data_IF_411411783531
#
_entry.id   IF_411411783531
#
_cell.length_a   1.000
_cell.length_b   1.000
_cell.length_c   1.000
_cell.angle_alpha   90.00
_cell.angle_beta   90.00
_cell.angle_gamma   90.00
#
_symmetry.space_group_name_H-M   'P 1'
#
loop_
_entity.id
_entity.type
_entity.pdbx_description
1 polymer ?
#
# COMPACT_ATOMS: atom_id res chain seq x y z
N UNK A 1 -6.93 -32.85 35.78
CA UNK A 1 -5.87 -34.11 34.67
C UNK A 1 -6.28 -34.00 33.10
N UNK A 2 -5.83 -32.56 32.33
CA UNK A 2 -6.23 -32.99 30.77
C UNK A 2 -4.79 -33.27 30.06
N UNK A 3 -5.00 -34.82 29.96
CA UNK A 3 -3.81 -35.35 29.09
C UNK A 3 -3.32 -34.75 27.70
N UNK A 4 -2.07 -34.75 27.35
CA UNK A 4 -1.41 -34.62 26.12
C UNK A 4 -2.31 -35.23 24.87
N UNK A 5 -3.56 -34.74 24.39
CA UNK A 5 -4.10 -35.72 23.26
C UNK A 5 -3.15 -35.61 21.98
N UNK A 6 -3.11 -36.66 21.55
CA UNK A 6 -1.98 -36.52 20.41
C UNK A 6 -2.96 -35.13 19.10
N UNK A 7 -4.51 -35.59 19.70
CA UNK A 7 -4.68 -34.36 18.50
C UNK A 7 -4.21 -32.91 18.94
N UNK A 8 -4.13 -32.43 19.92
CA UNK A 8 -3.34 -31.54 20.53
C UNK A 8 -1.99 -30.77 19.90
N UNK A 9 -1.21 -31.79 19.19
CA UNK A 9 0.02 -31.86 18.63
C UNK A 9 -0.50 -31.30 17.24
N UNK A 10 -1.45 -32.30 16.35
CA UNK A 10 -1.85 -31.93 15.05
C UNK A 10 -2.39 -30.77 15.12
N UNK A 11 -3.40 -30.17 15.55
CA UNK A 11 -4.26 -29.17 15.66
C UNK A 11 -3.30 -27.77 16.35
N UNK A 12 -2.10 -28.14 16.91
CA UNK A 12 -0.74 -27.30 17.26
C UNK A 12 -1.32 -26.62 17.94
N UNK A 13 -2.48 -26.74 19.06
CA UNK A 13 -3.13 -25.97 20.69
C UNK A 13 -3.30 -24.01 20.14
N UNK A 14 -3.50 -23.16 21.05
CA UNK A 14 -2.93 -21.84 20.90
C UNK A 14 -2.02 -21.21 19.95
N UNK A 15 -0.90 -22.61 19.90
CA UNK A 15 0.41 -21.94 19.17
C UNK A 15 0.13 -22.06 17.48
N UNK A 16 -0.71 -23.34 17.05
CA UNK A 16 -0.85 -23.20 15.67
C UNK A 16 -1.36 -22.12 14.90
N UNK A 17 -2.30 -21.00 15.43
CA UNK A 17 -2.59 -19.97 15.33
C UNK A 17 -1.29 -18.84 14.99
N UNK A 18 -0.83 -18.70 15.92
CA UNK A 18 0.32 -17.78 16.40
C UNK A 18 1.33 -18.12 15.15
N UNK A 19 1.50 -19.25 14.66
CA UNK A 19 2.15 -20.06 14.06
C UNK A 19 2.04 -19.79 12.61
N UNK A 20 0.66 -20.16 12.33
CA UNK A 20 0.22 -19.62 11.12
C UNK A 20 0.19 -18.01 10.90
N UNK A 21 0.31 -17.37 11.80
CA UNK A 21 0.06 -15.39 11.49
C UNK A 21 1.68 -15.67 11.11
N UNK A 22 2.34 -16.19 11.90
CA UNK A 22 4.07 -15.52 11.41
C UNK A 22 4.13 -16.20 10.17
N UNK A 23 3.82 -17.22 9.72
CA UNK A 23 4.66 -17.48 8.12
C UNK A 23 3.54 -16.96 7.50
N UNK A 24 1.86 -16.59 7.85
CA UNK A 24 1.53 -15.56 6.73
C UNK A 24 2.64 -14.06 6.46
N UNK A 25 2.86 -13.90 7.46
CA UNK A 25 3.60 -12.57 7.49
C UNK A 25 4.50 -12.26 6.72
N UNK A 26 5.69 -13.74 7.09
CA UNK A 26 6.22 -13.86 6.57
C UNK A 26 6.48 -14.10 5.03
N UNK A 27 5.64 -14.76 4.99
CA UNK A 27 5.07 -15.40 2.94
C UNK A 27 4.56 -13.65 2.55
N UNK A 28 4.12 -12.77 3.14
CA UNK A 28 3.43 -11.51 2.66
C UNK A 28 4.95 -10.78 2.57
N UNK A 29 5.75 -10.41 3.41
CA UNK A 29 6.59 -10.06 3.38
C UNK A 29 7.94 -10.41 2.23
N UNK A 30 7.88 -11.61 2.13
CA UNK A 30 8.76 -12.12 0.92
C UNK A 30 8.14 -12.38 -0.44
N UNK A 31 7.02 -12.22 -0.80
CA UNK A 31 6.15 -12.08 -2.00
C UNK A 31 5.91 -10.64 -2.25
N UNK A 32 6.45 -9.30 -1.34
CA UNK A 32 6.57 -7.84 -1.68
C UNK A 32 7.87 -7.42 -1.63
N UNK A 33 8.51 -8.45 -1.25
CA UNK A 33 10.04 -8.19 -1.41
C UNK A 33 10.52 -8.83 -2.75
N UNK A 34 10.25 -9.68 -3.21
CA UNK A 34 10.29 -9.89 -4.43
C UNK A 34 9.11 -9.23 -5.81
N UNK A 35 8.35 -8.93 -5.53
CA UNK A 35 8.08 -7.91 -6.74
C UNK A 35 8.75 -6.56 -6.79
N UNK A 36 8.50 -6.33 -5.47
CA UNK A 36 9.14 -4.44 -5.45
C UNK A 36 10.69 -4.64 -4.89
N UNK A 37 11.13 -5.65 -4.75
CA UNK A 37 12.64 -5.30 -4.37
C UNK A 37 13.62 -4.67 -5.27
N UNK A 38 13.15 -4.69 -6.58
CA UNK A 38 14.03 -3.93 -7.47
C UNK A 38 13.92 -2.25 -7.73
N UNK A 39 12.86 -2.05 -7.20
CA UNK A 39 12.25 -0.09 -6.97
C UNK A 39 13.05 -0.48 -5.62
N UNK A 40 12.92 -0.71 -4.50
CA UNK A 40 13.29 -0.90 -3.65
C UNK A 40 15.19 -0.87 -3.66
N UNK A 41 15.68 -1.34 -4.28
CA UNK A 41 17.13 -1.45 -4.46
C UNK A 41 17.74 -0.17 -5.08
N UNK A 42 16.73 0.39 -6.35
CA UNK A 42 16.87 1.29 -7.42
C UNK A 42 16.49 2.63 -6.87
N UNK A 43 15.71 3.06 -6.13
CA UNK A 43 15.11 3.82 -5.67
C UNK A 43 14.48 4.22 -4.03
N UNK A 44 14.92 3.42 -3.22
CA UNK A 44 14.82 3.15 -1.93
C UNK A 44 13.25 2.61 -1.69
N UNK A 45 13.51 2.33 -0.33
CA UNK A 45 11.92 1.55 0.25
C UNK A 45 10.73 2.51 0.55
N UNK A 46 10.86 3.64 0.46
CA UNK A 46 9.43 4.57 0.31
C UNK A 46 8.98 4.60 -1.08
N UNK A 47 9.73 4.82 -2.69
CA UNK A 47 9.00 4.78 -3.59
C UNK A 47 8.88 2.98 -3.60
N UNK A 48 9.31 1.88 -3.12
CA UNK A 48 8.71 0.57 -3.20
C UNK A 48 7.30 0.66 -2.70
N UNK A 49 7.06 1.47 -1.49
CA UNK A 49 5.81 1.04 -0.49
C UNK A 49 5.04 1.94 -1.67
N UNK A 50 4.97 3.24 -1.97
CA UNK A 50 4.39 3.56 -2.78
C UNK A 50 3.85 3.37 -3.88
N UNK A 51 4.69 2.38 -4.90
CA UNK A 51 4.20 1.73 -5.80
C UNK A 51 3.32 -0.11 -5.35
N UNK A 52 3.84 -0.23 -4.12
CA UNK A 52 2.91 -1.06 -4.03
C UNK A 52 1.19 -1.05 -3.15
N UNK A 53 1.35 0.71 -2.82
CA UNK A 53 -0.41 1.01 -2.62
C UNK A 53 -0.86 1.95 -3.32
N UNK A 54 -0.03 2.10 -5.31
CA UNK A 54 -0.76 2.50 -6.15
C UNK A 54 -1.77 1.58 -6.87
N UNK A 55 -1.78 0.44 -6.40
CA UNK A 55 -2.85 -0.54 -6.97
C UNK A 55 -4.41 0.17 -5.79
N UNK A 56 -4.02 1.14 -5.02
CA UNK A 56 -5.53 1.68 -4.38
C UNK A 56 -6.08 2.56 -5.64
N UNK A 57 -7.53 2.36 -5.82
CA UNK A 57 -7.94 3.05 -6.84
C UNK A 57 -7.91 4.86 -6.13
N UNK A 58 -7.97 4.79 -4.83
CA UNK A 58 -8.39 6.19 -4.09
C UNK A 58 -6.71 7.04 -4.83
N UNK A 59 -5.80 5.91 -4.25
CA UNK A 59 -4.41 6.79 -4.66
C UNK A 59 -4.26 7.11 -6.44
N UNK A 60 -5.03 6.12 -7.12
CA UNK A 60 -4.97 7.06 -8.59
C UNK A 60 -5.75 8.31 -8.60
N UNK A 61 -6.90 8.02 -7.95
CA UNK A 61 -8.24 9.00 -7.97
C UNK A 61 -7.04 10.23 -7.96
N UNK A 62 -6.56 10.24 -6.41
CA UNK A 62 -5.49 11.39 -6.09
C UNK A 62 -4.41 11.96 -7.13
N UNK A 63 -4.07 10.75 -7.48
CA UNK A 63 -2.67 11.60 -8.45
C UNK A 63 -3.72 12.12 -10.12
N UNK A 64 -4.26 11.33 -10.29
CA UNK A 64 -4.71 11.82 -11.64
C UNK A 64 -5.98 13.36 -11.47
N UNK A 65 -6.15 13.39 -10.32
CA UNK A 65 -6.60 14.62 -9.75
C UNK A 65 -5.38 16.13 -9.51
N UNK A 66 -4.68 15.23 -8.94
CA UNK A 66 -3.46 16.53 -8.12
C UNK A 66 -2.71 16.80 -9.68
N UNK A 67 -1.93 15.65 -10.06
CA UNK A 67 -0.66 15.86 -11.10
C UNK A 67 -1.44 16.60 -12.87
N UNK A 68 -2.56 15.53 -12.55
CA UNK A 68 -3.01 15.50 -14.01
C UNK A 68 -4.30 16.19 -14.63
N UNK A 69 -5.04 16.82 -13.36
CA UNK A 69 -5.91 17.76 -13.47
C UNK A 69 -7.37 17.25 -13.96
N UNK A 70 -7.33 15.77 -14.02
CA UNK A 70 -8.47 15.10 -14.66
C UNK A 70 -9.78 15.36 -13.59
N UNK A 71 -10.47 15.32 -14.24
CA UNK A 71 -11.99 15.43 -13.37
C UNK A 71 -12.95 14.43 -13.42
N UNK A 72 -13.87 14.10 -12.81
CA UNK A 72 -14.51 12.78 -13.11
C UNK A 72 -15.78 13.26 -14.39
N UNK A 73 -16.43 11.84 -14.85
CA UNK A 73 -16.69 12.47 -16.37
C UNK A 73 -18.21 13.12 -15.83
N UNK A 74 -18.47 14.17 -16.26
CA UNK A 74 -19.67 15.52 -15.84
C UNK A 74 -19.26 16.82 -14.58
N UNK A 75 -17.96 16.49 -14.60
CA UNK A 75 -17.66 17.81 -13.13
C UNK A 75 -16.71 18.84 -14.44
N UNK A 76 -17.23 19.65 -14.35
CA UNK A 76 -16.19 20.76 -14.68
C UNK A 76 -14.81 21.74 -14.26
N UNK A 77 -13.70 21.60 -14.57
CA UNK A 77 -12.79 21.81 -13.96
C UNK A 77 -12.45 23.76 -14.04
N UNK A 78 -12.68 24.42 -12.96
CA UNK A 78 -12.22 25.98 -13.53
C UNK A 78 -10.78 26.33 -12.82
N UNK A 79 -9.85 26.53 -13.43
CA UNK A 79 -8.74 26.82 -13.46
C UNK A 79 -8.65 28.40 -12.87
N UNK A 80 -8.26 28.81 -11.73
CA UNK A 80 -8.09 30.21 -11.57
C UNK A 80 -6.90 30.70 -11.92
N UNK A 81 -6.85 31.75 -12.30
CA UNK A 81 -5.53 32.49 -13.85
C UNK A 81 -5.07 33.47 -12.44
N UNK A 82 -3.67 32.94 -11.92
CA UNK A 82 -3.07 33.72 -11.25
C UNK A 82 -2.90 35.08 -11.99
N UNK A 83 -3.59 36.46 -11.64
CA UNK A 83 -2.84 37.46 -11.97
C UNK A 83 -1.44 37.37 -11.21
N UNK A 84 -0.89 37.82 -12.26
CA UNK A 84 1.00 38.26 -11.92
C UNK A 84 0.63 39.52 -11.07
N UNK A 85 1.10 39.84 -9.96
CA UNK A 85 1.21 40.82 -8.93
C UNK A 85 1.68 41.57 -9.49
N UNK A 86 0.33 42.77 -9.80
CA UNK A 86 0.37 44.03 -10.33
C UNK A 86 1.66 44.77 -10.17
N UNK A 87 2.64 45.16 -10.26
CA UNK A 87 4.01 46.11 -10.14
C UNK A 87 2.91 47.55 -9.59
N UNK A 88 3.18 47.66 -8.22
CA UNK A 88 2.78 49.28 -7.37
C UNK A 88 4.13 49.88 -7.98
N UNK A 89 3.68 50.76 -8.72
CA UNK A 89 4.43 52.09 -8.47
C UNK A 89 4.74 52.89 -7.40
#
# INVERSE_FOLDING_TARGET
LGGASWLYLITGGNTFFVSAAEAFIFISGLVVGMVYGGIALKQGLGAAQIKALEGDKKTIEKIAREKYNMARPGETVYRVKKEDGGSRQ
#
